data_IF_550237405950
#
_entry.id   IF_550237405950
#
_cell.length_a   1.000
_cell.length_b   1.000
_cell.length_c   1.000
_cell.angle_alpha   90.00
_cell.angle_beta   90.00
_cell.angle_gamma   90.00
#
_symmetry.space_group_name_H-M   'P 1'
#
loop_
_entity.id
_entity.type
_entity.pdbx_description
1 polymer ?
#
# COMPACT_ATOMS: atom_id res chain seq x y z
N UNK A 1 -18.64 18.43 0.41
CA UNK A 1 -18.48 17.50 -0.15
C UNK A 1 -17.80 16.52 -0.59
N UNK A 2 -17.61 15.49 -0.72
CA UNK A 2 -16.66 14.55 -0.73
C UNK A 2 -15.75 14.29 -2.18
N UNK A 3 -14.55 13.51 -2.21
CA UNK A 3 -14.60 12.94 -3.66
C UNK A 3 -15.39 12.06 -3.81
N UNK A 4 -15.62 12.05 -5.18
CA UNK A 4 -16.40 10.89 -5.94
C UNK A 4 -15.98 10.42 -7.45
N UNK A 5 -14.69 10.82 -7.35
CA UNK A 5 -13.70 10.00 -8.28
C UNK A 5 -12.87 9.29 -7.19
N UNK A 6 -12.25 8.03 -7.78
CA UNK A 6 -11.53 6.83 -7.42
C UNK A 6 -10.03 7.01 -8.19
N UNK A 7 -9.06 6.74 -7.95
CA UNK A 7 -7.75 6.42 -8.68
C UNK A 7 -8.20 5.33 -9.05
N UNK A 8 -7.52 4.69 -10.62
CA UNK A 8 -7.47 3.85 -11.25
C UNK A 8 -7.08 2.79 -10.11
N UNK A 9 -7.42 1.18 -10.76
CA UNK A 9 -6.79 0.27 -10.41
C UNK A 9 -5.43 0.03 -10.12
N UNK A 10 -4.92 0.51 -11.30
CA UNK A 10 -3.43 0.88 -12.01
C UNK A 10 -3.03 2.02 -11.86
N UNK A 11 -1.95 2.70 -10.87
CA UNK A 11 -1.75 4.33 -10.22
C UNK A 11 -0.54 4.49 -10.35
N UNK A 12 -0.27 5.31 -11.04
CA UNK A 12 1.22 5.82 -10.57
C UNK A 12 1.68 7.31 -9.51
N UNK A 13 2.78 7.15 -8.83
CA UNK A 13 3.49 8.29 -8.72
C UNK A 13 2.52 10.19 -9.79
N UNK A 14 2.23 10.48 -8.76
CA UNK A 14 1.48 11.95 -9.12
C UNK A 14 0.27 11.67 -9.96
N UNK A 15 -0.49 10.69 -10.12
CA UNK A 15 -1.60 10.62 -10.36
C UNK A 15 -2.31 11.42 -9.07
N UNK A 16 -3.48 11.92 -10.10
CA UNK A 16 -4.47 12.58 -8.98
C UNK A 16 -5.80 13.01 -9.28
N UNK A 17 -6.74 12.64 -8.37
CA UNK A 17 -7.99 13.01 -8.03
C UNK A 17 -8.46 14.35 -7.76
N UNK A 18 -9.57 15.37 -8.02
CA UNK A 18 -10.09 16.32 -7.63
C UNK A 18 -11.38 16.92 -6.78
N UNK A 19 -11.71 17.32 -6.38
CA UNK A 19 -13.31 17.51 -6.06
C UNK A 19 -13.36 19.17 -5.80
N UNK A 20 -14.57 19.83 -6.09
CA UNK A 20 -14.94 20.97 -5.09
C UNK A 20 -15.68 20.84 -3.77
N UNK A 21 -15.04 21.70 -2.52
CA UNK A 21 -15.78 21.77 -1.73
C UNK A 21 -15.78 23.33 -1.07
N UNK A 22 -16.77 23.36 -0.46
CA UNK A 22 -16.98 25.21 -0.45
C UNK A 22 -15.96 26.16 -0.68
N UNK A 23 -16.47 26.30 -2.05
CA UNK A 23 -15.45 27.26 -2.78
C UNK A 23 -13.40 26.50 -3.00
N UNK A 24 -13.78 25.73 -2.24
CA UNK A 24 -11.47 25.32 -2.50
C UNK A 24 -11.76 24.23 -3.36
N UNK A 25 -10.83 23.85 -4.32
CA UNK A 25 -10.19 22.66 -4.80
C UNK A 25 -9.56 22.05 -4.30
N UNK A 26 -9.76 20.84 -3.54
CA UNK A 26 -9.13 19.75 -2.83
C UNK A 26 -8.64 18.49 -4.04
N UNK A 27 -7.00 18.78 -4.16
CA UNK A 27 -6.57 17.79 -4.86
C UNK A 27 -5.54 16.52 -4.20
N UNK A 28 -6.02 15.35 -4.02
CA UNK A 28 -5.84 14.34 -3.68
C UNK A 28 -4.58 13.90 -4.88
N UNK A 29 -3.09 13.52 -4.40
CA UNK A 29 -2.65 13.13 -5.51
C UNK A 29 -1.86 11.79 -4.81
N UNK A 30 -1.24 10.85 -5.24
CA UNK A 30 0.16 10.23 -5.04
C UNK A 30 1.16 10.33 -5.02
N UNK A 31 2.06 10.18 -4.21
CA UNK A 31 3.34 10.18 -3.69
C UNK A 31 4.14 8.97 -3.27
N UNK A 32 4.96 9.19 -4.07
CA UNK A 32 6.11 7.49 -3.78
C UNK A 32 6.27 7.80 -2.55
N UNK A 33 6.39 6.72 -1.33
CA UNK A 33 6.86 6.89 0.03
C UNK A 33 8.43 6.79 -0.32
N UNK A 34 8.92 7.82 0.53
CA UNK A 34 10.82 8.25 0.38
C UNK A 34 11.85 7.01 0.94
N UNK A 35 10.53 6.26 2.43
CA UNK A 35 11.53 4.69 2.80
C UNK A 35 11.71 3.57 2.07
N UNK A 36 13.17 3.34 1.59
CA UNK A 36 13.52 2.18 1.41
C UNK A 36 13.55 1.13 1.76
N UNK A 37 12.79 0.80 2.98
CA UNK A 37 12.52 -0.72 3.69
C UNK A 37 11.66 -1.79 2.80
N UNK A 38 12.49 -2.63 2.56
CA UNK A 38 11.34 -3.24 1.72
C UNK A 38 10.04 -3.60 2.75
N UNK A 39 9.26 -4.93 1.87
CA UNK A 39 7.90 -5.20 2.71
C UNK A 39 8.40 -5.86 3.72
N UNK A 40 9.36 -6.59 3.86
CA UNK A 40 9.79 -8.21 4.83
C UNK A 40 10.05 -7.09 6.16
N UNK A 41 10.86 -5.77 5.85
CA UNK A 41 11.50 -4.74 6.82
C UNK A 41 10.30 -4.17 7.68
N UNK A 42 9.06 -3.88 6.94
CA UNK A 42 8.43 -2.75 6.81
C UNK A 42 7.09 -3.24 7.41
N UNK A 43 6.55 -4.45 7.05
CA UNK A 43 5.80 -5.46 8.05
C UNK A 43 6.03 -6.76 8.95
N UNK A 44 5.71 -6.14 10.01
CA UNK A 44 5.69 -7.50 11.40
C UNK A 44 5.19 -8.60 10.83
N UNK A 45 5.24 -9.90 10.51
CA UNK A 45 5.00 -11.04 10.34
C UNK A 45 4.89 -11.45 8.88
N UNK A 46 5.52 -10.71 8.02
CA UNK A 46 5.24 -10.66 6.42
C UNK A 46 5.71 -12.16 6.13
N UNK A 47 7.15 -12.68 6.41
CA UNK A 47 7.14 -13.98 6.44
C UNK A 47 6.39 -15.59 7.22
N UNK A 48 5.70 -16.11 6.83
CA UNK A 48 4.96 -16.96 7.27
C UNK A 48 5.88 -17.52 8.07
N UNK A 49 5.57 -18.40 9.35
CA UNK A 49 6.31 -18.97 10.28
C UNK A 49 5.37 -20.10 10.79
N UNK A 50 6.17 -21.37 11.14
CA UNK A 50 5.18 -22.14 12.29
C UNK A 50 5.23 -22.20 13.70
N UNK A 51 6.25 -21.05 14.09
CA UNK A 51 6.81 -21.03 15.45
C UNK A 51 5.71 -20.53 16.23
N UNK A 52 4.81 -20.42 17.14
CA UNK A 52 4.35 -20.13 17.72
C UNK A 52 4.22 -18.50 18.34
N UNK A 53 5.13 -18.17 18.63
CA UNK A 53 6.05 -16.96 19.02
C UNK A 53 6.96 -15.99 18.28
N UNK A 54 6.30 -16.64 16.43
CA UNK A 54 7.23 -15.94 15.60
C UNK A 54 6.32 -14.81 15.24
N UNK A 55 6.24 -13.85 14.84
CA UNK A 55 4.95 -12.64 14.45
C UNK A 55 4.32 -12.98 13.17
N UNK A 56 5.14 -13.82 12.33
CA UNK A 56 4.24 -14.64 10.97
C UNK A 56 3.53 -15.89 11.14
N UNK A 57 3.54 -16.27 12.68
CA UNK A 57 2.59 -17.72 12.82
C UNK A 57 1.91 -17.83 12.14
N UNK A 58 1.53 -18.91 11.14
CA UNK A 58 0.02 -19.28 10.61
C UNK A 58 -0.78 -19.59 11.45
N UNK A 59 -0.69 -19.62 12.81
CA UNK A 59 -1.61 -20.19 13.69
C UNK A 59 -2.25 -21.47 13.82
N UNK A 60 -2.32 -22.29 14.65
CA UNK A 60 -2.67 -23.35 14.87
C UNK A 60 -3.65 -24.49 14.09
N UNK A 61 -3.47 -26.02 13.56
CA UNK A 61 -4.54 -26.64 12.96
C UNK A 61 -3.91 -27.72 11.99
N UNK A 62 -5.08 -27.96 11.09
CA UNK A 62 -4.59 -29.52 10.25
C UNK A 62 -4.04 -28.19 9.15
N UNK A 63 -3.70 -29.43 8.06
CA UNK A 63 -2.80 -28.94 7.08
C UNK A 63 -2.08 -27.84 6.81
N UNK A 64 -1.33 -27.59 8.34
CA UNK A 64 -0.30 -26.27 8.25
C UNK A 64 1.16 -26.44 7.51
N UNK A 65 1.46 -27.58 7.24
CA UNK A 65 2.62 -27.39 5.96
C UNK A 65 1.97 -26.97 4.57
N UNK A 66 0.97 -27.13 4.45
CA UNK A 66 -0.11 -26.58 3.42
C UNK A 66 0.28 -25.30 3.14
N UNK A 67 -0.56 -25.14 4.13
CA UNK A 67 -1.14 -23.28 4.67
C UNK A 67 0.00 -22.88 4.56
N UNK A 68 1.25 -23.39 5.18
CA UNK A 68 2.41 -22.42 5.15
C UNK A 68 3.12 -22.40 3.90
N UNK A 69 3.12 -23.67 3.22
CA UNK A 69 3.51 -23.41 1.63
C UNK A 69 2.98 -22.31 0.80
N UNK A 70 1.63 -22.14 0.82
CA UNK A 70 1.03 -21.31 -0.01
C UNK A 70 1.02 -19.93 1.10
N UNK A 71 1.20 -19.69 1.83
CA UNK A 71 1.92 -18.35 2.92
C UNK A 71 2.94 -18.26 1.96
N UNK A 72 3.70 -18.89 1.88
CA UNK A 72 5.43 -18.50 1.95
C UNK A 72 5.48 -18.16 0.32
N UNK A 73 4.23 -18.85 -0.65
CA UNK A 73 4.79 -18.16 -1.88
C UNK A 73 4.13 -17.18 -2.32
N UNK A 74 3.03 -16.83 -1.30
CA UNK A 74 2.18 -15.57 -1.69
C UNK A 74 3.17 -14.33 -1.01
N UNK A 75 4.08 -14.83 -0.03
CA UNK A 75 4.95 -13.55 0.76
C UNK A 75 6.57 -13.69 -0.48
N UNK A 76 6.33 -14.81 -0.93
CA UNK A 76 7.91 -14.49 -2.33
C UNK A 76 7.57 -13.54 -3.42
N UNK A 77 5.86 -13.55 -3.74
CA UNK A 77 4.96 -13.51 -4.95
C UNK A 77 5.33 -12.15 -5.11
N UNK A 78 5.18 -11.18 -3.69
CA UNK A 78 4.97 -9.99 -3.25
C UNK A 78 6.28 -9.39 -3.27
N UNK A 79 7.19 -10.02 -2.85
CA UNK A 79 8.54 -9.64 -3.20
C UNK A 79 9.32 -9.61 -4.34
N UNK A 80 8.77 -10.54 -5.30
CA UNK A 80 9.33 -10.58 -6.32
C UNK A 80 8.80 -9.25 -7.25
N UNK A 81 7.49 -8.89 -7.09
CA UNK A 81 6.51 -8.17 -7.65
C UNK A 81 7.26 -6.72 -7.39
N UNK A 82 7.71 -6.19 -5.75
CA UNK A 82 8.57 -5.31 -5.43
C UNK A 82 9.90 -5.09 -5.80
N UNK A 83 10.86 -6.23 -6.07
CA UNK A 83 12.06 -6.16 -7.11
C UNK A 83 11.72 -5.70 -8.34
N UNK A 84 10.71 -5.99 -8.56
CA UNK A 84 10.57 -5.66 -10.27
C UNK A 84 10.23 -3.96 -10.20
N UNK A 85 9.69 -3.71 -9.14
CA UNK A 85 9.06 -2.25 -9.14
C UNK A 85 7.55 -2.08 -9.99
N UNK A 86 6.39 -3.65 -9.63
CA UNK A 86 5.82 -3.31 -10.38
C UNK A 86 4.57 -2.97 -8.84
N UNK A 87 4.99 -2.84 -7.79
CA UNK A 87 4.35 -2.24 -6.72
C UNK A 87 5.39 -0.66 -5.77
N UNK A 88 4.75 0.05 -5.63
CA UNK A 88 5.45 0.72 -4.52
C UNK A 88 4.63 1.54 -3.28
N UNK A 89 4.84 1.21 -2.41
CA UNK A 89 4.04 2.21 -0.87
C UNK A 89 4.22 3.29 -1.59
N UNK A 90 2.70 3.95 -1.25
CA UNK A 90 2.70 5.56 -1.46
C UNK A 90 1.86 6.32 -0.38
N UNK A 91 1.79 7.73 0.01
CA UNK A 91 1.15 8.35 0.37
C UNK A 91 0.27 9.15 -0.52
N UNK A 92 -0.99 9.25 0.19
CA UNK A 92 -1.69 10.49 -0.57
C UNK A 92 -1.56 11.95 0.21
N UNK A 93 -1.03 12.76 -0.94
CA UNK A 93 -1.00 14.20 -0.35
C UNK A 93 -2.33 15.00 -0.89
N UNK A 94 -2.58 15.62 0.05
CA UNK A 94 -4.03 16.49 0.18
C UNK A 94 -3.52 18.14 -0.29
N UNK A 95 -3.85 18.71 -1.20
CA UNK A 95 -3.21 20.16 -1.41
C UNK A 95 -4.84 21.07 -1.79
N UNK A 96 -4.85 22.26 -1.02
CA UNK A 96 -5.86 23.05 -1.28
C UNK A 96 -5.68 24.19 -2.38
N UNK A 97 -6.63 24.79 -3.34
CA UNK A 97 -6.39 25.52 -3.82
C UNK A 97 -7.96 26.36 -3.45
N UNK A 98 -7.33 28.09 -3.75
CA UNK A 98 -8.56 28.83 -4.06
C UNK A 98 -7.97 30.34 -4.43
N UNK A 99 -8.85 30.91 -5.51
CA UNK A 99 -8.44 32.13 -6.08
C UNK A 99 -7.18 31.78 -6.08
N UNK A 100 -6.47 30.57 -7.06
CA UNK A 100 -5.66 30.70 -7.66
C UNK A 100 -3.97 30.76 -6.72
N UNK A 101 -4.27 30.34 -5.18
CA UNK A 101 -3.72 30.33 -4.06
C UNK A 101 -3.60 28.54 -3.33
N UNK A 102 -2.77 27.93 -3.82
CA UNK A 102 -2.58 26.93 -3.20
C UNK A 102 -1.79 27.26 -1.76
N UNK A 103 -2.35 25.96 -0.74
CA UNK A 103 -2.35 26.13 0.69
C UNK A 103 -1.60 24.71 0.99
#
# INVERSE_FOLDING_TARGET
MSFTEHFDAYACEGDAISCEAKGFIVTARIVADDCLDAPDQRQDGFWPSLYKDAPGFIGPGNSFRQRFAEAQAKAEAVMEAWRKSEWFYCGIVLSVERDGIEL
#
